data_IF_640558141033
#
_entry.id   IF_640558141033
#
_cell.length_a   1.000
_cell.length_b   1.000
_cell.length_c   1.000
_cell.angle_alpha   90.00
_cell.angle_beta   90.00
_cell.angle_gamma   90.00
#
_symmetry.space_group_name_H-M   'P 1'
#
loop_
_entity.id
_entity.type
_entity.pdbx_description
1 polymer ?
#
# COMPACT_ATOMS: atom_id res chain seq x y z
N UNK A 1 24.39 -2.87 -28.65
CA UNK A 1 23.63 -2.61 -27.01
C UNK A 1 22.67 -2.55 -27.75
N UNK A 2 21.52 -3.84 -27.03
CA UNK A 2 20.34 -4.30 -27.60
C UNK A 2 19.35 -3.23 -26.48
N UNK A 3 18.27 -2.44 -27.35
CA UNK A 3 17.49 -1.40 -26.56
C UNK A 3 16.49 -2.21 -26.02
N UNK A 4 16.02 -2.06 -24.63
CA UNK A 4 14.99 -2.67 -24.27
C UNK A 4 13.68 -1.61 -24.24
N UNK A 5 12.70 -2.09 -24.83
CA UNK A 5 11.37 -0.77 -25.48
C UNK A 5 10.31 -1.65 -23.99
N UNK A 6 9.88 -0.79 -23.56
CA UNK A 6 9.40 -0.99 -22.11
C UNK A 6 7.52 -0.03 -22.69
N UNK A 7 6.53 0.00 -22.45
CA UNK A 7 5.18 0.89 -22.55
C UNK A 7 5.51 2.02 -21.56
N UNK A 8 5.90 1.41 -20.13
CA UNK A 8 5.91 2.01 -18.87
C UNK A 8 7.09 1.54 -18.16
N UNK A 9 7.86 3.04 -17.53
CA UNK A 9 8.97 2.73 -16.38
C UNK A 9 8.24 3.47 -15.95
N UNK A 10 8.14 2.49 -14.17
CA UNK A 10 8.07 2.80 -12.86
C UNK A 10 9.55 2.80 -12.17
N UNK A 11 9.28 3.92 -11.27
CA UNK A 11 10.64 4.33 -10.38
C UNK A 11 10.57 4.01 -9.27
N UNK A 12 11.19 3.03 -8.71
CA UNK A 12 10.39 3.01 -6.91
C UNK A 12 9.39 1.56 -6.41
N UNK A 13 10.13 0.51 -5.95
CA UNK A 13 9.08 -0.58 -5.38
C UNK A 13 8.36 -0.22 -4.06
N UNK A 14 8.00 0.88 -4.30
CA UNK A 14 6.72 0.90 -3.01
C UNK A 14 5.43 0.71 -3.21
N UNK A 15 4.53 0.93 -2.08
CA UNK A 15 3.00 0.27 -2.46
C UNK A 15 2.50 0.74 -3.76
N UNK A 16 2.84 2.20 -4.25
CA UNK A 16 2.50 2.72 -4.86
C UNK A 16 2.67 2.53 -6.46
N UNK A 17 4.11 1.94 -6.54
CA UNK A 17 5.08 1.51 -7.84
C UNK A 17 4.59 -0.08 -8.33
N UNK A 18 3.99 -0.64 -7.38
CA UNK A 18 3.88 -1.91 -6.99
C UNK A 18 2.51 -2.16 -7.43
N UNK A 19 1.84 -1.24 -6.73
CA UNK A 19 0.34 -1.28 -7.25
C UNK A 19 -0.14 -0.63 -8.76
N UNK A 20 0.38 0.14 -9.48
CA UNK A 20 0.14 0.90 -10.20
C UNK A 20 0.92 -0.19 -11.48
N UNK A 21 1.90 -0.83 -10.86
CA UNK A 21 3.08 -1.66 -12.22
C UNK A 21 1.96 -3.10 -12.55
N UNK A 22 1.18 -3.80 -11.62
CA UNK A 22 0.45 -4.78 -11.14
C UNK A 22 -0.98 -4.42 -12.09
N UNK A 23 -1.06 -2.97 -11.95
CA UNK A 23 -2.72 -3.02 -12.95
C UNK A 23 -2.45 -2.61 -14.41
N UNK A 24 -0.88 -2.24 -14.30
CA UNK A 24 -0.48 -2.20 -15.66
C UNK A 24 -0.52 -2.88 -16.75
N UNK A 25 0.46 -4.28 -15.92
CA UNK A 25 0.70 -5.17 -16.34
C UNK A 25 -0.64 -6.20 -16.55
N UNK A 26 -1.67 -6.14 -15.54
CA UNK A 26 -2.98 -6.66 -15.93
C UNK A 26 -4.03 -6.28 -16.83
N UNK A 27 -3.09 -4.93 -17.43
CA UNK A 27 -4.04 -4.69 -18.80
C UNK A 27 -3.20 -4.56 -20.39
N UNK A 28 -1.92 -5.46 -20.01
CA UNK A 28 -1.12 -6.28 -21.14
C UNK A 28 -0.09 -4.98 -21.52
N UNK A 29 0.09 -4.11 -20.36
CA UNK A 29 0.99 -2.86 -20.96
C UNK A 29 2.77 -3.63 -20.62
N UNK A 30 3.68 -3.96 -21.32
CA UNK A 30 5.17 -4.19 -20.90
C UNK A 30 5.91 -3.31 -19.77
N UNK A 31 5.84 -3.34 -18.55
CA UNK A 31 6.20 -2.65 -17.46
C UNK A 31 7.45 -3.07 -17.11
N UNK A 32 8.19 -2.22 -16.79
CA UNK A 32 9.56 -1.97 -16.37
C UNK A 32 9.15 -1.40 -14.59
N UNK A 33 9.72 -1.74 -13.84
CA UNK A 33 9.79 -1.43 -12.28
C UNK A 33 11.34 -1.29 -12.48
N UNK A 34 11.81 -0.02 -11.46
CA UNK A 34 13.42 0.14 -11.71
C UNK A 34 13.44 0.58 -9.91
N UNK A 35 13.99 0.12 -9.09
CA UNK A 35 14.57 0.16 -8.03
C UNK A 35 15.53 0.30 -7.28
N UNK A 36 15.79 1.07 -6.25
CA UNK A 36 17.37 0.55 -5.61
C UNK A 36 17.73 -0.03 -4.18
N UNK A 37 18.32 -0.94 -4.09
CA UNK A 37 17.62 -1.27 -2.78
C UNK A 37 16.07 -2.26 -2.07
N UNK A 38 16.17 -2.61 -0.97
CA UNK A 38 14.95 -3.29 -0.22
C UNK A 38 13.62 -2.49 -0.60
N UNK A 39 12.67 -2.63 -1.25
CA UNK A 39 11.12 -2.10 -0.99
C UNK A 39 11.28 -1.81 0.48
N UNK A 40 10.92 -0.26 0.34
CA UNK A 40 10.24 0.37 1.61
C UNK A 40 9.18 0.17 2.44
N UNK A 41 8.24 -0.46 1.41
CA UNK A 41 7.00 -0.92 1.74
C UNK A 41 7.06 -2.02 3.02
N UNK A 42 8.03 -2.57 3.00
CA UNK A 42 8.16 -3.89 4.38
C UNK A 42 8.53 -3.09 5.66
N UNK A 43 8.57 -1.77 5.50
CA UNK A 43 8.90 -0.67 6.84
C UNK A 43 7.50 -0.14 6.63
N UNK A 44 6.99 -0.12 6.24
CA UNK A 44 5.24 0.25 6.55
C UNK A 44 4.35 0.43 7.77
N UNK A 45 3.51 0.66 8.68
CA UNK A 45 2.31 -0.16 8.91
C UNK A 45 1.33 -0.60 8.35
N UNK A 46 0.99 -1.10 7.21
CA UNK A 46 0.63 -1.56 6.17
C UNK A 46 -0.16 -1.03 5.96
N UNK A 47 -0.80 0.32 6.67
CA UNK A 47 -1.97 1.11 7.02
C UNK A 47 -2.07 1.87 5.39
N UNK A 48 -3.21 2.25 4.61
CA UNK A 48 -3.48 3.18 4.03
C UNK A 48 -4.22 4.73 3.58
N UNK A 49 -3.48 5.61 4.40
CA UNK A 49 -3.49 6.79 4.74
C UNK A 49 -3.60 7.82 2.85
N UNK A 50 -5.31 8.46 3.31
CA UNK A 50 -5.38 9.36 2.22
C UNK A 50 -5.09 11.01 2.36
N UNK A 51 -6.38 11.27 3.49
CA UNK A 51 -6.16 12.67 3.83
C UNK A 51 -6.42 12.39 5.90
N UNK A 52 -5.24 12.21 6.67
CA UNK A 52 -5.71 11.98 8.21
C UNK A 52 -5.72 12.97 8.41
N UNK A 53 -6.19 14.17 8.50
CA UNK A 53 -6.02 15.93 8.86
C UNK A 53 -8.01 15.68 9.85
N UNK A 54 -8.84 14.89 9.02
CA UNK A 54 -10.64 15.18 9.20
C UNK A 54 -11.05 13.32 9.08
N UNK A 55 -12.12 12.80 9.93
CA UNK A 55 -13.14 12.11 10.10
C UNK A 55 -13.17 11.40 8.97
N UNK A 56 -13.68 12.23 7.63
CA UNK A 56 -13.59 12.00 6.49
C UNK A 56 -12.89 12.11 5.53
N UNK A 57 -11.78 11.68 4.51
CA UNK A 57 -10.93 12.03 4.04
C UNK A 57 -11.26 12.90 2.76
N UNK A 58 -12.50 12.97 1.97
CA UNK A 58 -13.05 13.31 1.06
C UNK A 58 -13.84 14.71 1.56
N UNK A 59 -14.20 14.95 2.23
CA UNK A 59 -14.01 16.64 2.32
C UNK A 59 -12.64 16.85 3.03
N UNK A 60 -11.81 16.55 3.60
CA UNK A 60 -10.18 16.67 4.26
C UNK A 60 -9.35 17.11 2.93
N UNK A 61 -9.77 16.66 2.58
CA UNK A 61 -8.87 16.77 1.09
C UNK A 61 -9.68 18.08 0.13
N UNK A 62 -10.54 18.60 0.11
CA UNK A 62 -10.96 19.93 -0.34
C UNK A 62 -10.51 20.90 0.33
N UNK A 63 -10.03 20.63 1.60
CA UNK A 63 -9.85 21.68 2.66
C UNK A 63 -8.18 21.77 2.40
N UNK A 64 -7.88 21.08 1.77
CA UNK A 64 -6.31 20.82 1.19
C UNK A 64 -5.63 22.63 0.38
N UNK A 65 -4.55 22.77 0.58
CA UNK A 65 -3.97 24.37 0.00
C UNK A 65 -4.58 24.34 -1.93
N UNK A 66 -4.79 24.94 -2.77
CA UNK A 66 -5.13 24.56 -4.27
C UNK A 66 -4.01 23.64 -4.87
N UNK A 67 -2.69 24.07 -4.12
CA UNK A 67 -1.58 24.05 -5.36
C UNK A 67 -1.31 22.09 -5.01
N UNK A 68 -1.76 22.00 -3.95
CA UNK A 68 -2.08 20.50 -3.56
C UNK A 68 -2.02 19.29 -4.53
N UNK A 69 -1.11 18.30 -4.48
CA UNK A 69 -1.22 17.47 -5.87
C UNK A 69 -2.67 16.33 -5.24
N UNK A 70 -3.47 16.03 -4.46
CA UNK A 70 -5.00 15.49 -4.14
C UNK A 70 -5.51 16.59 -5.22
N UNK A 71 -5.73 17.58 -5.67
CA UNK A 71 -6.76 18.73 -6.17
C UNK A 71 -6.39 18.01 -7.75
N UNK A 72 -5.42 17.26 -8.32
CA UNK A 72 -4.98 16.67 -9.46
C UNK A 72 -5.72 15.70 -9.73
N UNK A 73 -6.45 14.71 -9.10
CA UNK A 73 -7.02 13.73 -8.87
C UNK A 73 -8.63 13.35 -8.72
N UNK A 74 -9.45 13.41 -9.39
CA UNK A 74 -10.58 13.29 -8.91
C UNK A 74 -11.29 12.11 -8.41
N UNK A 75 -12.18 12.76 -7.04
CA UNK A 75 -12.94 11.74 -6.10
C UNK A 75 -13.51 10.32 -6.25
N UNK A 76 -13.57 10.31 -7.69
CA UNK A 76 -13.77 8.70 -8.58
C UNK A 76 -12.77 8.03 -8.50
N UNK A 77 -11.94 8.47 -9.06
CA UNK A 77 -10.19 7.84 -8.89
C UNK A 77 -9.95 7.51 -7.82
N UNK A 78 -9.60 7.92 -6.94
CA UNK A 78 -9.33 7.70 -5.47
C UNK A 78 -10.50 6.55 -5.07
N UNK A 79 -11.76 6.43 -5.11
CA UNK A 79 -12.50 5.74 -4.74
C UNK A 79 -12.48 4.46 -5.08
N UNK A 80 -11.94 4.54 -7.09
CA UNK A 80 -12.09 3.41 -7.63
C UNK A 80 -10.34 3.37 -7.28
N UNK A 81 -9.34 3.04 -7.41
CA UNK A 81 -7.68 2.54 -6.41
C UNK A 81 -8.33 2.75 -5.20
N UNK A 82 -8.89 2.74 -4.20
CA UNK A 82 -8.85 2.16 -2.98
C UNK A 82 -9.95 0.98 -3.10
N UNK A 83 -10.97 0.68 -3.95
CA UNK A 83 -11.82 -0.53 -4.10
C UNK A 83 -11.04 -1.74 -4.94
N UNK A 84 -9.92 -1.42 -5.83
CA UNK A 84 -9.19 -2.21 -6.43
C UNK A 84 -7.87 -2.94 -5.64
N UNK A 85 -7.67 -1.58 -4.97
CA UNK A 85 -6.49 -2.12 -3.75
C UNK A 85 -6.86 -3.08 -2.65
N UNK A 86 -8.48 -3.29 -2.55
CA UNK A 86 -8.90 -3.80 -1.44
C UNK A 86 -9.43 -5.46 -2.11
N UNK A 87 -9.63 -5.66 -3.16
CA UNK A 87 -10.06 -6.64 -3.97
C UNK A 87 -8.69 -7.22 -4.54
N UNK A 88 -7.67 -6.55 -4.64
CA UNK A 88 -6.25 -7.55 -5.07
C UNK A 88 -5.62 -8.33 -3.65
N UNK A 89 -5.86 -7.19 -2.53
CA UNK A 89 -5.31 -7.95 -1.40
C UNK A 89 -6.52 -8.70 -0.72
N UNK A 90 -7.48 -9.25 -0.73
CA UNK A 90 -8.27 -10.18 -1.06
C UNK A 90 -8.33 -11.11 -1.48
N UNK A 91 -7.42 -11.11 -2.58
CA UNK A 91 -6.88 -12.24 -3.59
C UNK A 91 -6.00 -12.74 -2.87
N UNK A 92 -4.76 -12.17 -2.36
CA UNK A 92 -3.84 -12.29 -1.85
C UNK A 92 -3.80 -12.61 -0.36
N UNK A 93 -5.31 -13.02 0.06
CA UNK A 93 -5.25 -13.42 1.36
C UNK A 93 -4.94 -12.45 2.63
N UNK A 94 -4.92 -11.34 2.44
CA UNK A 94 -4.56 -10.19 3.25
C UNK A 94 -5.44 -9.36 3.18
N UNK A 95 -6.96 -9.48 3.57
CA UNK A 95 -7.99 -8.32 3.09
C UNK A 95 -7.81 -6.92 4.31
N UNK A 96 -8.10 -6.12 4.17
CA UNK A 96 -8.25 -4.28 4.79
C UNK A 96 -9.91 -4.50 4.34
N UNK A 97 -9.75 -3.38 5.97
CA UNK A 97 -10.97 -3.31 6.31
C UNK A 97 -11.00 -1.46 6.17
N UNK A 98 -12.20 -0.85 5.91
CA UNK A 98 -12.45 0.52 5.93
C UNK A 98 -13.29 1.30 4.56
N UNK A 99 -13.03 2.29 4.82
CA UNK A 99 -13.66 2.97 3.51
C UNK A 99 -13.01 4.93 3.59
N UNK A 100 -13.55 5.19 2.33
CA UNK A 100 -12.90 6.57 1.95
C UNK A 100 -13.78 7.76 2.45
N UNK A 101 -15.15 7.04 3.31
CA UNK A 101 -16.13 7.96 4.33
C UNK A 101 -15.37 7.92 5.32
N UNK A 102 -14.52 7.36 5.70
CA UNK A 102 -14.30 7.36 7.39
C UNK A 102 -12.52 7.12 7.28
N UNK A 103 -12.14 7.63 7.83
CA UNK A 103 -10.72 7.67 8.41
C UNK A 103 -11.29 6.97 10.27
N UNK A 104 -10.10 5.69 10.41
CA UNK A 104 -10.03 5.09 11.88
C UNK A 104 -8.74 5.53 12.27
N UNK A 105 -8.93 5.53 13.66
CA UNK A 105 -7.35 5.57 14.71
C UNK A 105 -6.65 4.26 14.16
N UNK A 106 -5.52 4.31 14.48
CA UNK A 106 -4.45 3.10 14.43
C UNK A 106 -3.77 3.61 15.66
N UNK A 107 -2.91 2.63 16.21
CA UNK A 107 -2.01 3.21 17.67
C UNK A 107 -0.79 2.27 16.45
N UNK A 108 -0.45 3.76 16.58
CA UNK A 108 1.70 3.76 16.46
C UNK A 108 2.67 3.12 16.78
N UNK A 109 3.43 2.66 16.58
CA UNK A 109 4.88 2.02 17.32
C UNK A 109 5.31 3.14 18.03
N UNK A 110 4.90 4.45 18.04
CA UNK A 110 5.59 5.40 19.02
C UNK A 110 4.15 5.38 20.31
N UNK A 111 3.15 4.24 20.14
CA UNK A 111 2.15 4.60 21.30
C UNK A 111 1.15 5.57 21.16
N UNK A 112 1.12 6.86 20.22
CA UNK A 112 0.48 7.30 19.59
C UNK A 112 -0.62 6.97 18.80
N UNK A 113 -2.05 7.78 18.93
CA UNK A 113 -2.84 7.47 17.52
C UNK A 113 -2.71 8.13 16.33
N UNK A 114 -2.54 7.51 15.11
CA UNK A 114 -2.92 7.88 13.98
C UNK A 114 -3.98 7.37 13.07
N UNK A 115 -4.58 8.72 12.45
CA UNK A 115 -5.86 8.02 11.37
C UNK A 115 -5.19 7.79 9.86
N UNK A 116 -6.46 6.33 9.97
CA UNK A 116 -5.63 5.78 8.32
C UNK A 116 -7.26 5.55 7.97
N UNK A 117 -7.34 5.60 6.09
CA UNK A 117 -8.29 5.47 5.85
C UNK A 117 -8.89 3.42 5.56
N UNK A 118 -8.04 3.16 5.11
CA UNK A 118 -7.88 1.32 5.07
C UNK A 118 -6.88 0.58 6.30
N UNK A 119 -6.64 0.00 6.62
CA UNK A 119 -6.33 -0.88 7.80
C UNK A 119 -5.94 -2.47 7.63
N UNK A 120 -5.15 -3.52 7.60
CA UNK A 120 -5.03 -4.67 7.34
C UNK A 120 -6.50 -5.27 8.35
N UNK A 121 -7.17 -6.35 8.06
CA UNK A 121 -8.20 -6.78 9.03
C UNK A 121 -8.10 -7.21 10.72
N UNK A 122 -6.78 -7.34 10.69
CA UNK A 122 -5.93 -7.82 11.55
C UNK A 122 -6.05 -6.94 12.83
N UNK A 123 -6.44 -5.47 12.08
CA UNK A 123 -5.83 -4.03 12.83
C UNK A 123 -7.49 -3.45 13.22
N UNK A 124 -8.90 -4.65 12.90
CA UNK A 124 -10.07 -4.02 13.27
C UNK A 124 -9.98 -3.44 14.47
N UNK A 125 -9.94 -4.82 15.47
CA UNK A 125 -9.96 -4.56 16.40
C UNK A 125 -9.11 -3.13 17.42
N UNK A 126 -8.50 -2.02 17.01
CA UNK A 126 -8.18 -1.23 16.99
C UNK A 126 -8.74 0.14 17.88
N UNK A 127 -8.92 0.41 19.28
CA UNK A 127 -9.34 1.67 19.62
C UNK A 127 -9.70 2.47 18.66
N UNK A 128 -10.71 3.43 18.42
CA UNK A 128 -11.17 4.61 18.59
C UNK A 128 -11.47 5.09 18.68
N UNK A 129 -10.74 5.57 20.21
CA UNK A 129 -11.08 7.00 21.09
C UNK A 129 -9.52 6.73 21.75
N UNK A 130 -9.34 7.72 22.64
CA UNK A 130 -7.74 8.64 22.93
C UNK A 130 -7.72 7.95 24.53
N UNK A 131 -9.01 7.76 25.30
CA UNK A 131 -9.25 6.92 26.71
C UNK A 131 -8.53 6.00 26.84
N UNK A 132 -6.85 5.67 26.89
CA UNK A 132 -5.88 4.47 27.88
C UNK A 132 -4.89 4.63 27.07
N UNK A 133 -4.00 4.05 28.06
CA UNK A 133 -2.65 3.00 27.31
C UNK A 133 -3.20 2.02 26.75
N UNK A 134 -3.45 1.83 25.47
CA UNK A 134 -3.79 1.32 24.45
C UNK A 134 -2.19 0.58 24.40
N UNK A 135 -2.04 -1.27 24.40
CA UNK A 135 -1.26 -1.79 24.12
C UNK A 135 -1.42 -2.46 23.28
N UNK A 136 -1.40 -2.23 22.15
CA UNK A 136 -1.92 -2.98 20.72
C UNK A 136 -0.65 -3.56 20.00
N UNK A 137 -0.51 -4.86 20.27
CA UNK A 137 -0.12 -6.25 19.99
C UNK A 137 -0.27 -6.44 19.06
N UNK A 138 0.00 -5.64 17.93
CA UNK A 138 -0.30 -6.00 16.21
C UNK A 138 0.63 -7.15 16.21
N UNK A 139 0.55 -8.36 16.45
CA UNK A 139 1.96 -8.84 15.90
C UNK A 139 1.64 -8.32 14.36
N UNK A 140 2.26 -7.62 13.56
CA UNK A 140 2.93 -7.63 12.28
C UNK A 140 3.49 -9.09 12.49
N UNK A 141 3.12 -10.51 12.08
CA UNK A 141 2.95 -10.88 11.51
C UNK A 141 3.47 -10.51 9.89
N UNK A 142 4.49 -10.10 9.80
CA UNK A 142 5.15 -9.67 8.54
C UNK A 142 5.04 -10.71 7.85
N UNK A 143 3.66 -11.21 7.13
CA UNK A 143 2.79 -11.77 6.39
C UNK A 143 3.27 -13.11 6.89
N UNK A 144 2.99 -14.08 7.56
CA UNK A 144 3.03 -14.93 8.54
C UNK A 144 1.94 -15.78 8.09
N UNK A 145 1.62 -16.11 6.44
CA UNK A 145 0.88 -17.50 6.16
C UNK A 145 2.69 -17.88 5.98
N UNK A 146 2.96 -19.28 6.51
CA UNK A 146 4.32 -19.83 6.34
C UNK A 146 5.73 -19.37 6.88
N UNK A 147 5.71 -19.58 8.27
CA UNK A 147 7.16 -20.06 9.21
C UNK A 147 7.60 -21.31 8.34
N UNK A 148 8.27 -21.58 6.67
CA UNK A 148 9.48 -22.23 6.75
C UNK A 148 10.91 -21.36 6.72
N UNK A 149 11.13 -20.63 7.36
CA UNK A 149 12.93 -20.46 7.31
C UNK A 149 13.35 -19.65 6.56
N UNK A 150 12.53 -18.98 5.40
CA UNK A 150 13.44 -18.71 4.46
C UNK A 150 12.56 -16.60 3.92
N UNK A 151 13.62 -16.60 3.52
CA UNK A 151 13.68 -14.63 3.05
C UNK A 151 12.50 -14.60 2.23
N UNK A 152 11.46 -14.38 2.76
CA UNK A 152 10.54 -15.06 1.67
C UNK A 152 9.26 -13.73 0.81
N UNK A 153 8.97 -13.19 1.93
CA UNK A 153 7.75 -11.73 1.49
C UNK A 153 7.65 -11.00 0.33
N UNK A 154 9.62 -10.63 0.11
CA UNK A 154 9.67 -9.86 -1.12
C UNK A 154 10.10 -10.29 -2.31
N UNK A 155 10.50 -11.59 -2.41
CA UNK A 155 9.61 -12.52 -3.35
C UNK A 155 8.75 -13.16 -3.39
N UNK A 156 8.02 -12.97 -2.60
CA UNK A 156 6.09 -12.94 -3.15
C UNK A 156 5.57 -12.24 -4.02
N UNK A 157 5.84 -10.99 -3.51
CA UNK A 157 5.30 -9.75 -3.93
C UNK A 157 6.23 -9.51 -5.07
N UNK A 158 7.65 -9.58 -5.34
CA UNK A 158 8.16 -9.53 -6.99
C UNK A 158 7.90 -10.87 -7.86
N UNK A 159 7.69 -12.16 -7.13
CA UNK A 159 7.13 -13.50 -7.65
C UNK A 159 5.99 -12.90 -8.73
N UNK A 160 4.90 -12.66 -7.80
CA UNK A 160 3.24 -12.20 -7.77
C UNK A 160 3.20 -11.07 -9.21
N UNK A 161 4.15 -10.62 -8.81
CA UNK A 161 4.67 -8.93 -9.64
C UNK A 161 5.31 -9.78 -11.18
N UNK A 162 5.92 -10.63 -11.17
CA UNK A 162 6.33 -11.24 -12.57
C UNK A 162 5.25 -11.87 -12.69
N UNK A 163 4.73 -12.41 -11.93
CA UNK A 163 3.45 -13.50 -12.61
C UNK A 163 2.47 -12.45 -13.36
N UNK A 164 2.23 -11.39 -12.70
CA UNK A 164 1.62 -10.59 -13.52
C UNK A 164 2.70 -9.69 -14.82
N UNK A 165 3.53 -9.76 -14.77
CA UNK A 165 4.30 -9.58 -16.22
C UNK A 165 5.18 -8.71 -16.24
N UNK A 166 5.59 -8.36 -14.55
CA UNK A 166 6.87 -6.83 -14.57
C UNK A 166 8.16 -7.04 -14.63
N UNK A 167 9.09 -6.57 -14.88
CA UNK A 167 10.32 -6.48 -15.10
C UNK A 167 11.05 -5.61 -13.93
N UNK A 168 11.85 -6.76 -13.14
CA UNK A 168 12.28 -5.66 -12.03
C UNK A 168 13.63 -5.22 -13.00
N UNK A 169 13.89 -4.44 -12.27
CA UNK A 169 15.27 -3.67 -13.28
C UNK A 169 16.26 -3.05 -12.42
N UNK A 170 16.65 -3.56 -11.36
CA UNK A 170 18.14 -3.52 -10.41
C UNK A 170 18.82 -4.02 -10.02
N UNK A 171 19.95 -4.16 -9.54
CA UNK A 171 21.19 -4.57 -8.66
C UNK A 171 20.87 -5.63 -8.03
N UNK A 172 20.58 -6.98 -7.96
CA UNK A 172 20.51 -8.02 -6.64
C UNK A 172 21.16 -7.50 -5.46
N UNK A 173 20.61 -7.70 -4.55
CA UNK A 173 21.37 -7.66 -3.09
C UNK A 173 22.99 -8.16 -3.38
N UNK A 174 23.93 -6.94 -2.94
CA UNK A 174 24.88 -7.67 -2.71
C UNK A 174 25.01 -7.33 -0.91
#
# INVERSE_FOLDING_TARGET
>A
MSVTEYDVVIIGAGVAGLTSGALLAERGFKVALVTTGEPTACLSTGCVDVCSRTDNPLPGIKELPPEHPFHLVDEIIIRQSLNYFQTVMIDMGVPYIGSIEKNRFVVSALGTHKTSCLVPSTMEAAPQDDQGITLMWCRMQPWQMFFDGREHLLCFLEEDAKQFGIEFLGTGFG
#
